data_IF_805493794055
#
_entry.id   IF_805493794055
#
_cell.length_a   1.000
_cell.length_b   1.000
_cell.length_c   1.000
_cell.angle_alpha   90.00
_cell.angle_beta   90.00
_cell.angle_gamma   90.00
#
_symmetry.space_group_name_H-M   'P 1'
#
loop_
_entity.id
_entity.type
_entity.pdbx_description
1 polymer ?
#
# COMPACT_ATOMS: atom_id res chain seq x y z
N UNK A 1 15.37 0.02 -7.13
CA UNK A 1 14.20 0.53 -7.28
C UNK A 1 13.73 0.89 -8.68
N UNK A 2 12.17 0.19 -8.96
CA UNK A 2 12.11 1.10 -10.52
C UNK A 2 11.85 2.55 -10.72
N UNK A 3 11.70 3.57 -9.80
CA UNK A 3 11.55 5.23 -10.11
C UNK A 3 13.02 4.97 -10.28
N UNK A 4 13.27 5.73 -10.99
CA UNK A 4 14.51 6.58 -12.06
C UNK A 4 15.48 7.48 -10.87
N UNK A 5 14.21 7.94 -9.82
CA UNK A 5 15.09 8.69 -8.15
C UNK A 5 14.18 8.50 -7.15
N UNK A 6 14.81 8.55 -6.27
CA UNK A 6 14.05 8.71 -4.99
C UNK A 6 12.92 8.88 -4.08
N UNK A 7 13.01 10.43 -4.83
CA UNK A 7 11.81 11.64 -4.40
C UNK A 7 10.71 11.33 -5.69
N UNK A 8 11.10 9.85 -6.97
CA UNK A 8 10.30 9.95 -7.90
C UNK A 8 8.92 8.76 -7.09
N UNK A 9 9.22 8.09 -6.21
CA UNK A 9 8.50 7.03 -5.46
C UNK A 9 7.24 7.26 -5.33
N UNK A 10 6.30 6.76 -5.22
CA UNK A 10 4.85 7.25 -4.66
C UNK A 10 4.83 7.42 -3.52
N UNK A 11 5.43 7.55 -2.19
CA UNK A 11 5.59 7.35 -0.70
C UNK A 11 6.13 8.84 -0.89
N UNK A 12 7.17 9.44 -1.79
CA UNK A 12 7.84 10.57 -1.57
C UNK A 12 6.67 11.41 -2.20
N UNK A 13 6.11 11.11 -3.29
CA UNK A 13 5.20 11.91 -4.39
C UNK A 13 3.56 12.00 -3.23
N UNK A 14 3.31 11.28 -2.67
CA UNK A 14 2.17 11.57 -1.97
C UNK A 14 2.49 12.35 -0.92
N UNK A 15 3.93 12.32 -0.31
CA UNK A 15 4.26 13.47 1.24
C UNK A 15 3.74 14.59 0.62
N UNK A 16 4.14 15.06 -1.03
CA UNK A 16 4.39 16.66 -1.27
C UNK A 16 3.51 16.84 -1.80
N UNK A 17 2.15 15.44 -1.92
CA UNK A 17 0.79 16.00 -2.72
C UNK A 17 0.63 16.46 -1.02
N UNK A 18 0.59 15.53 0.15
CA UNK A 18 -0.02 16.05 1.29
C UNK A 18 0.44 17.40 2.16
N UNK A 19 1.85 17.89 1.98
CA UNK A 19 2.80 18.84 2.28
C UNK A 19 2.09 20.36 1.89
N UNK A 20 1.50 19.86 0.16
CA UNK A 20 1.18 21.12 -0.45
C UNK A 20 -0.33 21.39 0.08
N UNK A 21 -1.02 20.51 0.10
CA UNK A 21 -2.53 20.50 0.59
C UNK A 21 -2.76 21.37 1.88
N UNK A 22 -2.37 20.28 2.89
CA UNK A 22 -2.51 20.75 4.45
C UNK A 22 -1.28 22.14 4.85
N UNK A 23 -0.53 22.55 3.68
CA UNK A 23 0.52 23.43 4.14
C UNK A 23 1.71 23.51 5.19
N UNK A 24 1.54 21.83 5.62
CA UNK A 24 2.45 21.56 6.92
C UNK A 24 3.09 20.65 6.08
N UNK A 25 4.42 20.01 6.51
CA UNK A 25 5.41 19.40 6.35
C UNK A 25 5.17 17.63 6.91
N UNK A 26 4.78 16.58 6.19
CA UNK A 26 4.36 15.69 7.14
C UNK A 26 5.63 15.32 7.76
N UNK A 27 6.09 14.18 8.71
CA UNK A 27 6.88 13.44 9.27
C UNK A 27 6.22 12.17 8.19
N UNK A 28 7.56 11.38 7.89
CA UNK A 28 7.42 10.31 7.27
C UNK A 28 7.84 9.27 7.57
N UNK A 29 7.35 8.01 7.68
CA UNK A 29 7.87 6.23 8.60
C UNK A 29 7.44 5.15 7.68
N UNK A 30 8.48 4.70 7.02
CA UNK A 30 8.74 3.70 6.08
C UNK A 30 8.92 1.91 6.30
N UNK A 31 7.93 1.23 6.41
CA UNK A 31 9.03 0.42 6.88
C UNK A 31 8.27 -1.12 5.77
N UNK A 32 9.32 -1.62 5.44
CA UNK A 32 8.84 -3.23 4.65
C UNK A 32 8.41 -3.86 5.58
N UNK A 33 7.61 -4.90 4.77
CA UNK A 33 6.70 -5.40 5.79
C UNK A 33 6.53 -6.98 4.51
N UNK A 34 8.27 -7.46 3.82
CA UNK A 34 7.82 -8.84 3.48
C UNK A 34 8.70 -9.56 3.74
N UNK A 35 8.74 -9.42 5.01
CA UNK A 35 8.62 -11.00 5.84
C UNK A 35 7.04 -11.26 6.13
N UNK A 36 6.43 -10.42 6.82
CA UNK A 36 5.00 -10.40 7.32
C UNK A 36 3.97 -10.94 5.62
N UNK A 37 4.17 -10.40 4.60
CA UNK A 37 3.56 -11.16 3.54
C UNK A 37 3.70 -12.64 3.01
N UNK A 38 5.05 -13.03 3.74
CA UNK A 38 5.62 -14.08 3.68
C UNK A 38 5.15 -15.50 4.36
N UNK A 39 5.38 -14.66 5.72
CA UNK A 39 5.07 -15.76 7.07
C UNK A 39 4.05 -15.03 7.80
N UNK A 40 2.53 -14.82 7.43
CA UNK A 40 1.52 -13.91 7.96
C UNK A 40 0.88 -14.69 8.75
N UNK A 41 1.22 -15.79 8.91
CA UNK A 41 0.44 -17.32 10.14
C UNK A 41 1.64 -16.98 11.50
N UNK A 42 2.60 -16.73 11.30
CA UNK A 42 3.80 -17.04 12.23
C UNK A 42 4.50 -15.38 12.56
N UNK A 43 4.01 -14.52 11.64
CA UNK A 43 5.09 -13.03 12.31
C UNK A 43 4.21 -12.14 13.46
N UNK A 44 5.34 -12.24 14.19
CA UNK A 44 5.11 -11.23 15.39
C UNK A 44 4.78 -10.19 15.17
N UNK A 45 3.58 -9.29 14.83
CA UNK A 45 3.16 -8.08 14.61
C UNK A 45 3.71 -7.23 15.00
N UNK A 46 3.52 -7.14 17.01
CA UNK A 46 3.85 -6.28 18.06
C UNK A 46 5.88 -6.08 17.97
N UNK A 47 6.31 -6.95 17.69
CA UNK A 47 7.82 -6.90 17.66
C UNK A 47 7.84 -6.18 16.15
N UNK A 48 7.39 -6.95 15.14
CA UNK A 48 7.75 -6.38 13.67
C UNK A 48 7.53 -4.92 13.44
N UNK A 49 6.11 -4.55 14.13
CA UNK A 49 5.73 -3.22 13.42
C UNK A 49 6.37 -2.20 14.71
N UNK A 50 6.91 -2.18 15.75
CA UNK A 50 7.50 -1.55 16.79
C UNK A 50 7.18 -0.36 16.74
N UNK A 51 8.51 -0.15 15.95
CA UNK A 51 9.07 1.33 15.52
C UNK A 51 8.16 1.99 14.62
N UNK A 52 6.44 1.52 14.01
CA UNK A 52 5.99 2.13 13.39
C UNK A 52 4.42 2.49 14.48
N UNK A 53 4.74 1.41 15.34
CA UNK A 53 3.74 1.48 16.13
C UNK A 53 3.86 2.65 17.31
N UNK A 54 5.48 3.03 17.77
CA UNK A 54 5.98 3.97 18.44
C UNK A 54 5.74 5.08 17.44
N UNK A 55 5.98 5.17 16.81
CA UNK A 55 5.43 6.52 15.81
C UNK A 55 4.60 7.20 15.60
N UNK A 56 3.24 6.41 16.30
CA UNK A 56 1.74 6.99 16.97
C UNK A 56 1.69 7.94 15.55
N UNK A 57 1.29 7.13 14.29
CA UNK A 57 1.03 8.19 12.68
C UNK A 57 -0.58 8.71 13.12
N UNK A 58 -0.65 9.33 12.09
CA UNK A 58 -2.33 10.10 12.10
C UNK A 58 -2.82 9.50 11.22
N UNK A 59 -1.76 9.20 9.61
CA UNK A 59 -2.21 8.39 8.52
C UNK A 59 -1.39 7.17 8.36
N UNK A 60 -1.98 6.24 7.82
CA UNK A 60 -1.30 5.17 7.61
C UNK A 60 -1.58 4.26 6.07
N UNK A 61 -0.51 4.55 5.08
CA UNK A 61 -0.98 3.49 3.76
C UNK A 61 -0.19 2.57 4.20
N UNK A 62 -1.33 1.46 3.67
CA UNK A 62 -0.78 0.06 3.69
C UNK A 62 -0.46 -0.61 2.67
N UNK A 63 0.05 -0.84 1.97
CA UNK A 63 0.93 -1.27 1.01
C UNK A 63 1.77 -2.90 0.74
N UNK A 64 0.74 -4.05 0.85
CA UNK A 64 1.06 -5.13 0.55
C UNK A 64 0.25 -6.20 -0.33
N UNK A 65 0.55 -7.08 -0.56
CA UNK A 65 0.20 -8.09 -1.49
C UNK A 65 0.88 -8.95 -2.85
N UNK A 66 1.86 -8.09 -2.57
CA UNK A 66 2.98 -8.15 -4.00
C UNK A 66 3.66 -9.56 -3.86
N UNK A 67 4.06 -9.53 -2.11
CA UNK A 67 5.15 -11.25 -1.78
C UNK A 67 4.48 -12.25 -0.67
N UNK A 68 3.00 -11.89 -1.35
CA UNK A 68 1.88 -12.69 -0.55
C UNK A 68 1.92 -13.85 -1.82
N UNK A 69 1.81 -15.09 -1.47
CA UNK A 69 1.70 -16.49 -2.06
C UNK A 69 0.19 -16.59 -2.41
N UNK A 70 -0.33 -16.61 -3.16
CA UNK A 70 -1.92 -16.31 -3.83
C UNK A 70 -2.93 -17.59 -3.30
N UNK A 71 -3.50 -16.93 -2.47
CA UNK A 71 -4.38 -18.57 -1.41
C UNK A 71 -5.08 -19.67 -2.49
N UNK A 72 -4.94 -20.38 -2.20
CA UNK A 72 -5.59 -21.28 -3.37
C UNK A 72 -6.83 -21.97 -2.62
N UNK A 73 -6.61 -22.38 -1.06
CA UNK A 73 -7.78 -22.71 -0.32
C UNK A 73 -8.96 -22.43 0.34
N UNK A 74 -9.98 -22.66 0.62
CA UNK A 74 -10.74 -21.28 1.73
C UNK A 74 -9.71 -21.24 3.74
N UNK A 75 -9.30 -22.57 3.65
CA UNK A 75 -8.17 -22.29 4.19
C UNK A 75 -7.00 -21.12 4.41
N UNK A 76 -6.49 -21.94 3.52
CA UNK A 76 -5.23 -20.49 3.14
C UNK A 76 -5.72 -18.96 2.68
N UNK A 77 -7.59 -18.81 2.47
CA UNK A 77 -7.91 -17.68 2.19
C UNK A 77 -8.22 -17.09 3.42
N UNK A 78 -9.10 -18.05 4.58
CA UNK A 78 -9.25 -17.30 5.79
C UNK A 78 -7.75 -17.27 6.42
N UNK A 79 -7.23 -17.97 6.55
CA UNK A 79 -5.28 -17.46 7.24
C UNK A 79 -5.19 -16.16 7.36
N UNK A 80 -5.27 -16.03 6.00
CA UNK A 80 -4.72 -14.78 5.02
C UNK A 80 -5.48 -13.48 5.61
N UNK A 81 -6.62 -13.79 5.36
CA UNK A 81 -7.99 -12.50 5.71
C UNK A 81 -7.70 -12.39 7.22
N UNK A 82 -7.51 -13.52 7.86
CA UNK A 82 -7.33 -13.65 10.00
C UNK A 82 -5.75 -12.73 10.01
N UNK A 83 -4.72 -13.01 9.99
CA UNK A 83 -3.68 -12.47 9.87
C UNK A 83 -3.51 -10.75 9.32
N UNK A 84 -4.18 -10.32 8.00
CA UNK A 84 -4.36 -8.89 7.86
C UNK A 84 -5.02 -8.43 8.33
N UNK A 85 -6.14 -8.84 8.79
CA UNK A 85 -7.06 -8.40 10.06
C UNK A 85 -6.38 -8.03 11.26
N UNK A 86 -5.17 -8.86 11.32
CA UNK A 86 -5.09 -8.06 12.67
C UNK A 86 -3.90 -7.44 12.90
N UNK A 87 -3.50 -7.57 11.72
CA UNK A 87 -2.54 -6.43 11.27
C UNK A 87 -3.36 -4.92 10.95
N UNK A 88 -4.32 -4.75 10.46
CA UNK A 88 -5.12 -3.59 10.62
C UNK A 88 -5.29 -2.96 12.49
N UNK A 89 -5.64 -3.97 13.18
CA UNK A 89 -5.79 -4.08 13.69
C UNK A 89 -5.06 -3.25 15.07
N UNK A 90 -3.87 -4.22 14.76
CA UNK A 90 -2.59 -3.47 15.29
C UNK A 90 -2.38 -2.02 15.53
N UNK A 91 -2.34 -1.68 14.14
CA UNK A 91 -2.17 -0.80 13.86
C UNK A 91 -3.36 0.62 13.96
N UNK A 92 -4.33 -0.07 14.36
CA UNK A 92 -5.35 0.81 14.84
C UNK A 92 -5.51 1.19 16.07
N UNK A 93 -4.81 0.29 16.92
CA UNK A 93 -4.36 0.23 18.15
C UNK A 93 -3.44 1.41 18.92
N UNK A 94 -2.62 2.04 18.07
CA UNK A 94 -1.58 2.67 18.05
C UNK A 94 -1.72 3.72 17.67
N UNK A 95 -2.66 4.93 18.38
CA UNK A 95 -3.51 6.04 18.13
C UNK A 95 -4.56 6.68 17.35
N UNK A 96 -5.44 5.48 16.35
CA UNK A 96 -6.52 5.19 16.01
C UNK A 96 -6.19 6.46 14.60
N UNK A 97 -5.16 5.56 13.80
CA UNK A 97 -4.92 6.22 12.37
C UNK A 97 -6.38 6.22 11.68
N UNK A 98 -5.71 7.39 10.67
CA UNK A 98 -6.69 6.62 9.54
C UNK A 98 -6.18 5.75 8.41
N UNK A 99 -6.38 5.01 8.12
CA UNK A 99 -5.60 3.48 7.23
C UNK A 99 -5.99 3.61 5.52
N UNK A 100 -5.38 3.38 5.23
CA UNK A 100 -5.87 2.94 3.78
C UNK A 100 -5.12 2.37 3.53
N UNK A 101 -5.72 1.14 2.33
CA UNK A 101 -5.12 -0.05 1.59
C UNK A 101 -5.09 0.16 0.21
N UNK A 102 -4.08 -0.48 -0.05
CA UNK A 102 -3.79 -0.50 -1.49
C UNK A 102 -4.11 -1.62 -2.44
N UNK A 103 -4.56 -2.39 -3.46
CA UNK A 103 -4.52 -3.13 -3.97
C UNK A 103 -2.85 -4.17 -4.28
N UNK A 104 -2.80 -4.72 -4.53
CA UNK A 104 -1.62 -4.85 -5.44
C UNK A 104 -1.37 -4.34 -6.50
N UNK A 105 -0.10 -3.91 -7.06
CA UNK A 105 0.37 -3.38 -8.50
C UNK A 105 -0.08 -4.25 -9.45
N UNK A 106 -0.03 -5.35 -9.69
CA UNK A 106 -0.67 -6.63 -10.44
C UNK A 106 -1.51 -6.68 -10.31
N UNK A 107 -2.70 -7.44 -10.72
CA UNK A 107 -3.74 -7.79 -10.17
C UNK A 107 -3.53 -9.12 -9.79
N UNK A 108 -4.34 -9.22 -8.75
CA UNK A 108 -4.67 -10.26 -8.25
C UNK A 108 -6.29 -10.90 -7.25
N UNK A 109 -7.08 -10.78 -8.44
CA UNK A 109 -8.34 -10.76 -7.70
C UNK A 109 -8.54 -11.61 -6.18
N UNK A 110 -8.19 -12.88 -5.97
CA UNK A 110 -8.02 -13.43 -4.59
C UNK A 110 -7.44 -12.68 -3.67
N UNK A 111 -6.22 -12.03 -3.82
CA UNK A 111 -6.10 -11.17 -3.05
C UNK A 111 -6.40 -10.00 -2.74
N UNK A 112 -6.53 -9.14 -3.43
CA UNK A 112 -6.99 -7.81 -3.88
C UNK A 112 -8.45 -8.11 -2.84
N UNK A 113 -9.70 -9.24 -3.55
CA UNK A 113 -10.63 -9.53 -3.06
C UNK A 113 -10.75 -9.55 -1.43
N UNK A 114 -9.72 -10.03 -0.61
CA UNK A 114 -9.74 -10.52 0.68
C UNK A 114 -9.37 -9.25 1.42
N UNK A 115 -8.49 -8.42 0.46
CA UNK A 115 -7.72 -7.01 1.26
C UNK A 115 -8.97 -5.94 1.23
N UNK A 116 -9.76 -6.22 0.59
CA UNK A 116 -11.17 -5.36 0.22
C UNK A 116 -12.08 -5.31 1.18
N UNK A 117 -11.80 -6.57 1.47
CA UNK A 117 -13.08 -7.13 2.72
C UNK A 117 -12.73 -6.74 3.35
N UNK A 118 -11.32 -7.00 4.10
CA UNK A 118 -11.04 -7.03 5.15
C UNK A 118 -10.36 -5.57 5.74
N UNK A 119 -10.82 -4.90 4.64
CA UNK A 119 -10.71 -3.63 5.16
C UNK A 119 -11.77 -2.73 5.27
N UNK A 120 -12.82 -3.35 4.73
CA UNK A 120 -14.18 -2.79 4.86
C UNK A 120 -14.87 -3.09 6.13
N UNK A 121 -14.35 -4.25 6.61
CA UNK A 121 -14.44 -4.94 8.27
C UNK A 121 -13.79 -3.71 9.03
N UNK A 122 -12.84 -3.53 8.75
CA UNK A 122 -11.89 -2.80 9.97
C UNK A 122 -12.18 -1.14 9.71
N UNK A 123 -13.03 -0.81 8.75
CA UNK A 123 -13.61 0.40 9.36
C UNK A 123 -12.26 1.59 7.91
N UNK A 124 -11.42 0.51 7.23
CA UNK A 124 -10.07 1.12 6.82
C UNK A 124 -10.58 1.18 5.04
N UNK A 125 -9.97 2.48 4.47
CA UNK A 125 -10.20 2.60 2.90
C UNK A 125 -9.49 1.90 2.11
N UNK A 126 -10.02 0.75 1.18
CA UNK A 126 -9.49 0.31 0.03
C UNK A 126 -9.47 0.86 -1.27
N UNK A 127 -8.33 1.37 -1.74
CA UNK A 127 -7.68 1.80 -2.60
C UNK A 127 -7.45 0.90 -4.16
N UNK A 128 -8.36 0.64 -4.99
CA UNK A 128 -8.11 -0.24 -6.32
C UNK A 128 -7.15 0.61 -7.19
N UNK A 129 -5.42 0.49 -7.01
CA UNK A 129 -5.14 0.38 -8.07
C UNK A 129 -4.45 -0.81 -8.94
N UNK A 130 -5.15 -1.77 -9.58
CA UNK A 130 -4.98 -3.24 -10.23
C UNK A 130 -4.94 -2.55 -11.42
N UNK A 131 -5.84 -2.04 -12.03
CA UNK A 131 -5.83 -1.32 -13.73
C UNK A 131 -4.55 -1.07 -13.90
N UNK A 132 -4.01 -0.35 -13.52
CA UNK A 132 -2.16 0.11 -13.13
C UNK A 132 -0.80 -0.59 -14.13
N UNK A 133 -1.23 -1.73 -13.12
CA UNK A 133 -0.48 -3.12 -13.76
C UNK A 133 -1.23 -3.82 -14.98
N UNK A 134 -1.96 -3.54 -15.43
CA UNK A 134 -2.46 -4.04 -16.80
C UNK A 134 -1.93 -3.61 -18.06
N UNK A 135 -1.68 -1.92 -17.70
CA UNK A 135 -1.44 -0.89 -18.69
C UNK A 135 0.20 -1.15 -18.76
N UNK A 136 1.13 -1.51 -19.91
CA UNK A 136 2.60 -1.57 -19.53
C UNK A 136 2.98 -0.22 -19.53
N UNK A 137 2.38 0.99 -20.10
CA UNK A 137 3.02 2.07 -19.97
C UNK A 137 3.30 2.61 -18.37
N UNK A 138 2.21 1.93 -17.57
CA UNK A 138 3.27 2.39 -15.89
C UNK A 138 4.34 1.58 -15.85
N UNK A 139 4.59 0.80 -16.26
CA UNK A 139 6.06 -0.24 -16.12
C UNK A 139 7.06 0.87 -16.18
N UNK A 140 8.32 0.39 -15.38
CA UNK A 140 9.60 0.99 -15.59
C UNK A 140 9.98 0.95 -17.40
N UNK A 141 9.82 -0.18 -17.65
CA UNK A 141 10.54 -0.82 -18.86
C UNK A 141 9.92 0.18 -20.25
N UNK A 142 8.60 0.78 -19.61
CA UNK A 142 8.23 1.71 -20.77
C UNK A 142 9.28 2.87 -20.58
N UNK A 143 10.01 3.34 -19.44
CA UNK A 143 10.74 4.85 -19.30
C UNK A 143 11.81 4.63 -19.79
N UNK A 144 12.59 3.36 -19.32
CA UNK A 144 14.36 2.98 -19.71
C UNK A 144 14.03 1.68 -19.67
N UNK A 145 15.60 1.13 -20.26
CA UNK A 145 16.12 -0.14 -20.47
C UNK A 145 16.73 -0.55 -18.85
N UNK A 146 16.32 -1.99 -18.76
CA UNK A 146 16.46 -2.56 -17.52
C UNK A 146 17.70 -3.93 -17.68
N UNK A 147 18.39 -4.22 -16.95
CA UNK A 147 19.18 -5.56 -17.10
C UNK A 147 18.16 -6.48 -16.29
N UNK A 148 17.24 -6.04 -15.27
CA UNK A 148 16.80 -7.21 -14.46
C UNK A 148 14.99 -6.74 -14.97
N UNK A 149 14.73 -8.53 -15.56
CA UNK A 149 13.22 -7.76 -16.18
C UNK A 149 12.18 -7.94 -14.91
N UNK A 150 12.61 -8.48 -13.18
CA UNK A 150 12.01 -8.43 -12.64
C UNK A 150 11.77 -6.92 -12.12
N UNK A 151 12.55 -5.89 -12.12
CA UNK A 151 12.42 -4.58 -11.90
C UNK A 151 11.97 -3.90 -13.42
N UNK A 152 12.29 -4.70 -14.58
CA UNK A 152 11.56 -3.64 -15.69
C UNK A 152 9.96 -3.43 -15.45
N UNK A 153 9.11 -4.54 -14.49
CA UNK A 153 7.94 -5.01 -14.51
C UNK A 153 7.12 -4.21 -13.23
N UNK A 154 7.81 -3.36 -12.76
CA UNK A 154 7.95 -2.38 -11.45
C UNK A 154 6.99 -1.21 -11.66
N UNK A 155 6.75 -0.46 -11.13
CA UNK A 155 6.26 1.06 -11.92
C UNK A 155 7.38 1.77 -11.47
N UNK A 156 7.21 2.10 -13.09
CA UNK A 156 8.30 3.53 -13.44
C UNK A 156 7.82 5.03 -12.67
N UNK A 157 8.12 5.41 -13.21
CA UNK A 157 7.89 7.16 -12.49
C UNK A 157 6.29 7.71 -13.16
N UNK A 158 5.77 7.45 -14.08
CA UNK A 158 4.47 7.44 -14.53
C UNK A 158 3.02 6.70 -13.76
N UNK A 159 4.18 5.06 -13.34
CA UNK A 159 3.85 4.21 -12.65
C UNK A 159 3.29 4.82 -11.20
N UNK A 160 4.58 5.63 -10.76
CA UNK A 160 4.30 5.90 -8.85
C UNK A 160 3.93 6.74 -8.80
N UNK A 161 3.54 8.02 -9.89
CA UNK A 161 2.87 9.25 -9.91
C UNK A 161 1.34 8.68 -10.11
N UNK A 162 1.00 7.62 -11.06
CA UNK A 162 -0.25 7.28 -10.61
C UNK A 162 -0.66 6.80 -9.27
N UNK A 163 0.01 5.48 -8.73
CA UNK A 163 -0.29 5.20 -7.32
C UNK A 163 -0.56 6.10 -5.60
N UNK A 164 0.39 7.16 -6.28
CA UNK A 164 0.17 8.51 -5.32
C UNK A 164 -1.00 9.01 -5.83
N UNK A 165 -1.72 9.65 -6.83
CA UNK A 165 -2.89 10.09 -7.63
C UNK A 165 -3.93 9.06 -7.11
N UNK A 166 -3.79 8.00 -7.31
CA UNK A 166 -5.28 7.15 -6.76
C UNK A 166 -5.66 7.13 -5.06
N UNK A 167 -4.06 7.23 -4.27
CA UNK A 167 -4.40 7.17 -2.50
C UNK A 167 -4.68 8.65 -2.31
N UNK A 168 -3.81 9.84 -2.97
CA UNK A 168 -4.61 11.32 -2.62
C UNK A 168 -5.72 11.27 -3.26
N UNK A 169 -6.34 11.14 -4.34
CA UNK A 169 -7.48 11.08 -4.27
C UNK A 169 -8.62 10.61 -3.37
N UNK A 170 -8.87 9.20 -3.34
CA UNK A 170 -9.25 9.06 -1.84
C UNK A 170 -8.85 9.17 -0.64
N UNK A 171 -8.17 10.04 -0.71
CA UNK A 171 -7.99 10.78 0.77
C UNK A 171 -8.76 12.17 0.52
N UNK A 172 -8.88 12.65 -0.67
CA UNK A 172 -9.80 14.20 -0.84
C UNK A 172 -10.65 13.27 -0.60
N UNK A 173 -11.66 12.61 -1.48
CA UNK A 173 -12.98 11.98 -1.02
C UNK A 173 -13.52 11.37 0.20
N UNK A 174 -12.53 10.91 1.22
CA UNK A 174 -12.89 10.64 2.95
C UNK A 174 -12.79 12.37 3.44
N UNK A 175 -12.26 13.15 3.58
CA UNK A 175 -11.94 14.09 4.02
C UNK A 175 -13.26 15.43 3.24
N UNK A 176 -13.99 14.59 2.29
CA UNK A 176 -15.20 15.78 2.23
C UNK A 176 -14.82 17.03 1.12
N UNK A 177 -13.43 16.57 0.56
CA UNK A 177 -12.74 17.68 -0.29
C UNK A 177 -12.93 17.34 -1.76
N UNK A 178 -13.77 16.45 -2.57
CA UNK A 178 -13.89 15.99 -3.48
C UNK A 178 -14.73 17.49 -4.15
N UNK A 179 -14.47 18.04 -4.89
CA UNK A 179 -15.22 18.44 -5.73
C UNK A 179 -15.35 20.07 -5.17
N UNK A 180 -14.41 21.00 -4.69
CA UNK A 180 -14.81 22.38 -4.68
C UNK A 180 -13.66 23.11 -6.10
#
# INVERSE_FOLDING_TARGET
MAASAAELDYVHLLTADIAKASGSQPEIKVRNLASFEREYETFELAKGLKDVLDFQADLVIVAIGENVTTPATDAAKAAFAAAFGQLLATLQQAGDPVIFVRSSFWPSPVKDGIMRQVSSDAGAKFVDISALGNDKSYQASAEQDFQHAGVAAHPGDKGMRAIADAIFAAMKAKAGLAGK
#
